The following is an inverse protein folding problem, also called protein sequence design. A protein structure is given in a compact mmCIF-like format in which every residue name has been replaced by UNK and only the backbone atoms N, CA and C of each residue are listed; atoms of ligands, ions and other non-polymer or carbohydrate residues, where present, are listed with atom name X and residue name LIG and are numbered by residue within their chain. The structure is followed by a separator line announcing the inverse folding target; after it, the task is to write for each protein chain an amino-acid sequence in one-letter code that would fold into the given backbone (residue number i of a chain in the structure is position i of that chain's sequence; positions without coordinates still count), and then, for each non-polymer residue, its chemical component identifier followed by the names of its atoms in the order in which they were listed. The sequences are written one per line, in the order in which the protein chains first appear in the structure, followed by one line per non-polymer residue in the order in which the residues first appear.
data_IF_352720417760
#
_entry.id   IF_352720417760
#
_cell.length_a   1.000
_cell.length_b   1.000
_cell.length_c   1.000
_cell.angle_alpha   90.00
_cell.angle_beta   90.00
_cell.angle_gamma   90.00
#
_symmetry.space_group_name_H-M   'P 1'
#
loop_
_entity.id
_entity.type
_entity.pdbx_description
1 polymer ?
#
# COMPACT_ATOMS: atom_id res chain seq x y z
N UNK A 1 20.40 2.94 -2.18
CA UNK A 1 19.36 3.63 -2.22
C UNK A 1 18.28 3.61 -3.39
N UNK A 2 16.94 2.52 -3.19
CA UNK A 2 15.92 2.11 -3.94
C UNK A 2 15.37 3.24 -4.99
N UNK A 3 15.83 3.14 -5.92
CA UNK A 3 15.55 3.79 -7.46
C UNK A 3 14.40 4.10 -7.90
N UNK A 4 13.02 3.71 -7.11
CA UNK A 4 11.79 4.09 -7.07
C UNK A 4 11.51 5.34 -6.40
N UNK A 5 11.06 6.36 -7.56
CA UNK A 5 10.81 7.64 -7.12
C UNK A 5 9.25 8.36 -7.59
N UNK A 6 8.66 6.81 -8.03
CA UNK A 6 7.02 7.51 -8.14
C UNK A 6 5.88 7.11 -6.79
N UNK A 7 4.70 7.80 -6.86
CA UNK A 7 4.00 7.62 -5.61
C UNK A 7 3.64 6.00 -5.61
N UNK A 8 4.39 5.19 -4.32
CA UNK A 8 3.79 3.91 -4.16
C UNK A 8 2.71 3.78 -2.99
N UNK A 9 1.84 3.24 -3.54
CA UNK A 9 0.70 2.07 -2.27
C UNK A 9 1.20 0.72 -2.19
N UNK A 10 1.58 0.70 -0.57
CA UNK A 10 1.65 -1.20 -0.47
C UNK A 10 0.64 -1.66 0.25
N UNK A 11 -0.11 -2.38 0.21
CA UNK A 11 -1.47 -3.13 0.89
C UNK A 11 -0.86 -4.03 1.49
N UNK A 12 -1.07 -4.79 2.63
CA UNK A 12 -1.45 -5.44 3.29
C UNK A 12 -2.04 -6.05 3.90
N UNK A 13 -2.30 -7.19 4.57
CA UNK A 13 -3.29 -7.57 5.73
C UNK A 13 -2.38 -7.26 6.76
N UNK A 14 -3.34 -7.09 7.81
CA UNK A 14 -2.90 -6.39 9.26
C UNK A 14 -2.67 -7.94 9.95
N UNK A 15 -3.33 -9.33 10.04
CA UNK A 15 -3.11 -10.66 10.55
C UNK A 15 -2.19 -11.48 9.69
N UNK A 16 -1.58 -10.95 8.53
CA UNK A 16 -1.00 -11.66 7.56
C UNK A 16 0.93 -12.22 8.37
N UNK A 17 1.03 -13.20 8.63
CA UNK A 17 1.98 -14.23 9.52
C UNK A 17 3.04 -14.11 8.84
N UNK A 18 2.88 -14.30 7.44
CA UNK A 18 4.04 -14.76 6.39
C UNK A 18 4.96 -13.32 5.94
N UNK A 19 4.35 -11.80 6.44
CA UNK A 19 4.86 -10.66 6.02
C UNK A 19 4.68 -9.87 7.40
N UNK A 20 5.12 -10.25 8.72
CA UNK A 20 5.11 -9.13 9.62
C UNK A 20 5.14 -7.77 9.87
N UNK A 21 4.32 -7.18 10.60
CA UNK A 21 4.32 -5.75 10.71
C UNK A 21 5.55 -4.66 10.41
N UNK A 22 6.58 -5.24 11.03
CA UNK A 22 8.33 -4.67 11.18
C UNK A 22 8.39 -4.72 9.25
N UNK A 23 7.99 -6.03 8.79
CA UNK A 23 8.42 -6.54 7.29
C UNK A 23 7.53 -5.03 6.23
N UNK A 24 6.73 -5.30 6.24
CA UNK A 24 5.63 -4.62 5.56
C UNK A 24 6.40 -3.09 5.83
N UNK A 25 6.03 -2.61 7.25
CA UNK A 25 6.99 -0.89 7.36
C UNK A 25 8.26 -0.67 6.79
N UNK A 26 9.47 -1.88 6.94
CA UNK A 26 10.68 -1.45 6.56
C UNK A 26 10.96 -1.77 5.00
N UNK A 27 9.67 -2.64 4.37
CA UNK A 27 9.82 -2.42 2.52
C UNK A 27 9.55 -0.77 2.45
N UNK A 28 8.22 -0.30 3.27
CA UNK A 28 7.92 1.09 2.47
C UNK A 28 9.00 1.75 2.80
N UNK A 29 10.11 1.82 3.72
CA UNK A 29 11.00 2.49 4.07
C UNK A 29 12.47 2.50 3.23
N UNK A 30 12.15 1.13 2.60
CA UNK A 30 13.45 0.95 2.02
C UNK A 30 13.03 1.40 0.26
N UNK A 31 11.80 2.06 0.08
CA UNK A 31 11.50 2.63 -1.25
C UNK A 31 12.12 4.08 -1.31
N UNK A 32 12.89 4.46 -2.45
CA UNK A 32 13.22 5.95 -2.67
C UNK A 32 11.94 6.95 -3.01
N UNK A 33 10.23 6.50 -2.78
CA UNK A 33 9.46 7.63 -2.97
C UNK A 33 9.47 8.06 -2.06
N UNK A 34 8.97 9.69 -2.31
CA UNK A 34 9.27 10.71 -1.65
C UNK A 34 8.22 10.41 0.15
N UNK A 35 8.50 10.72 1.05
CA UNK A 35 7.68 10.53 2.10
C UNK A 35 6.15 10.80 2.16
N UNK A 36 5.44 11.71 1.37
CA UNK A 36 4.22 12.40 1.19
C UNK A 36 3.94 11.49 0.04
N UNK A 37 4.50 10.55 -0.65
CA UNK A 37 4.03 9.88 -1.83
C UNK A 37 4.49 8.12 -1.75
N UNK A 38 4.59 7.71 -0.18
CA UNK A 38 4.10 6.50 -0.05
C UNK A 38 3.73 6.55 0.88
N UNK A 39 2.64 5.28 0.93
CA UNK A 39 1.87 4.79 1.99
C UNK A 39 1.61 3.34 2.04
N UNK A 40 1.87 2.68 3.87
CA UNK A 40 1.06 1.12 3.73
C UNK A 40 -0.05 1.09 4.21
N UNK A 41 -1.14 0.70 3.49
CA UNK A 41 -2.02 0.71 4.30
C UNK A 41 -2.34 -0.94 4.77
N UNK A 42 -2.91 -1.07 6.14
CA UNK A 42 -2.88 -2.53 6.32
C UNK A 42 -4.20 -2.70 6.58
N UNK A 43 -5.12 -3.73 5.91
CA UNK A 43 -6.68 -3.82 5.81
C UNK A 43 -6.55 -5.02 6.88
N UNK A 44 -8.13 -5.55 7.31
CA UNK A 44 -8.24 -6.19 7.75
C UNK A 44 -8.10 -7.49 6.81
N UNK A 45 -7.55 -9.13 8.05
CA UNK A 45 -7.35 -10.29 7.00
C UNK A 45 -5.56 -10.58 7.27
N UNK A 46 -5.63 -11.87 6.18
CA UNK A 46 -4.42 -12.26 6.67
C UNK A 46 -3.36 -12.29 5.38
N UNK A 47 -2.47 -12.95 4.65
CA UNK A 47 -1.94 -13.07 3.72
C UNK A 47 -2.87 -12.20 2.11
N UNK A 48 -4.06 -12.50 2.32
CA UNK A 48 -4.75 -11.47 1.22
C UNK A 48 -6.06 -11.30 2.67
N UNK A 49 -6.31 -9.28 2.21
CA UNK A 49 -6.94 -8.64 2.49
C UNK A 49 -8.16 -9.78 2.49
N UNK A 50 -9.28 -9.57 3.82
CA UNK A 50 -10.49 -10.01 4.11
C UNK A 50 -11.58 -9.47 3.07
N UNK A 51 -11.78 -8.00 3.14
CA UNK A 51 -12.41 -7.42 2.33
C UNK A 51 -12.14 -6.74 0.92
N UNK A 52 -12.74 -7.44 -0.10
CA UNK A 52 -12.27 -7.39 -1.27
C UNK A 52 -12.68 -5.59 -1.81
N UNK A 53 -13.83 -5.16 -0.96
CA UNK A 53 -14.47 -3.95 -1.43
C UNK A 53 -13.74 -2.61 -0.63
N UNK A 54 -13.32 -3.14 0.33
CA UNK A 54 -12.07 -2.24 1.51
C UNK A 54 -10.61 -2.36 0.41
N UNK A 55 -10.42 -3.42 -0.08
CA UNK A 55 -8.86 -3.34 -0.89
C UNK A 55 -9.23 -2.52 -2.68
N UNK A 56 -10.16 -2.94 -2.76
CA UNK A 56 -10.46 -1.85 -4.57
C UNK A 56 -10.22 -0.43 -4.02
N UNK A 57 -11.31 -0.41 -2.92
CA UNK A 57 -11.30 1.07 -2.57
C UNK A 57 -10.54 2.01 -2.59
N UNK A 58 -9.31 1.48 -1.81
CA UNK A 58 -7.72 2.00 -1.37
C UNK A 58 -7.20 1.94 -2.35
N UNK A 59 -7.21 0.91 -3.64
CA UNK A 59 -6.82 1.25 -4.85
C UNK A 59 -7.35 2.40 -5.79
N UNK A 60 -8.72 2.52 -5.57
CA UNK A 60 -9.28 3.25 -6.80
C UNK A 60 -8.40 4.84 -6.20
N UNK A 61 -9.13 4.97 -4.74
CA UNK A 61 -8.76 6.20 -4.35
C UNK A 61 -7.36 6.61 -4.52
N UNK A 62 -6.27 6.01 -4.54
CA UNK A 62 -4.94 6.16 -4.68
C UNK A 62 -4.82 6.44 -6.46
N UNK A 63 -5.40 5.72 -7.38
CA UNK A 63 -5.62 6.19 -8.95
C UNK A 63 -6.23 7.73 -8.95
N UNK A 64 -7.35 7.74 -8.08
CA UNK A 64 -7.98 9.02 -7.96
C UNK A 64 -6.91 10.25 -7.82
N UNK A 65 -6.43 9.97 -7.36
CA UNK A 65 -5.42 10.95 -6.00
C UNK A 65 -4.01 11.31 -7.30
N UNK A 66 -3.79 10.25 -8.01
CA UNK A 66 -2.08 10.33 -8.97
C UNK A 66 -2.55 10.69 -10.58
N UNK A 67 -3.79 10.32 -10.77
CA UNK A 67 -3.90 9.73 -12.27
C UNK A 67 -5.36 10.87 -12.27
N UNK A 68 -6.28 11.01 -11.66
CA UNK A 68 -7.63 11.49 -11.88
C UNK A 68 -8.68 10.19 -11.82
N UNK A 69 -9.87 11.07 -11.45
CA UNK A 69 -10.96 10.33 -11.59
C UNK A 69 -11.70 9.88 -13.22
N UNK A 70 -11.67 8.60 -13.30
CA UNK A 70 -12.46 8.40 -14.50
C UNK A 70 -13.92 9.07 -14.33
N UNK A 71 -14.14 9.38 -15.97
CA UNK A 71 -15.71 10.19 -16.19
C UNK A 71 -16.32 9.12 -17.33
#
# INVERSE_FOLDING_TARGET
MSRIQIPVLVINGRDDFNVPPSDQQRFLELLGTPPDRKRLARLAGGHVPSDMREFYREVLNWFDTYLGPVK
#
